data_IF_689800005795
#
_entry.id   IF_689800005795
#
_cell.length_a   1.000
_cell.length_b   1.000
_cell.length_c   1.000
_cell.angle_alpha   90.00
_cell.angle_beta   90.00
_cell.angle_gamma   90.00
#
_symmetry.space_group_name_H-M   'P 1'
#
loop_
_entity.id
_entity.type
_entity.pdbx_description
1 polymer ?
#
# COMPACT_ATOMS: atom_id res chain seq x y z
N UNK A 1 -10.71 12.83 20.25
CA UNK A 1 -10.46 14.14 19.92
C UNK A 1 -11.28 15.05 20.29
N UNK A 2 -11.55 15.97 20.70
CA UNK A 2 -12.48 16.99 20.75
C UNK A 2 -12.03 18.51 19.82
N UNK A 3 -13.37 18.69 19.22
CA UNK A 3 -13.54 19.65 18.37
C UNK A 3 -14.48 20.25 18.74
N UNK A 4 -14.82 22.14 19.12
CA UNK A 4 -15.50 22.49 19.04
C UNK A 4 -16.17 23.47 17.91
N UNK A 5 -16.99 23.51 17.35
CA UNK A 5 -17.60 24.31 16.14
C UNK A 5 -18.65 25.42 16.80
N UNK A 6 -18.26 26.58 17.15
CA UNK A 6 -19.20 27.48 18.19
C UNK A 6 -19.96 28.28 16.27
N UNK A 7 -20.18 27.80 15.44
CA UNK A 7 -21.37 28.22 14.20
C UNK A 7 -22.38 28.12 14.20
N UNK A 8 -23.12 29.29 14.80
CA UNK A 8 -25.02 28.90 15.19
C UNK A 8 -25.56 28.45 16.20
N UNK A 9 -26.34 28.82 16.53
CA UNK A 9 -27.32 28.92 17.58
C UNK A 9 -27.74 27.45 18.60
N UNK A 10 -27.09 26.42 18.00
CA UNK A 10 -26.72 24.89 18.42
C UNK A 10 -25.38 24.53 18.40
N UNK A 11 -24.92 24.64 19.84
CA UNK A 11 -23.31 23.89 19.65
C UNK A 11 -23.58 22.23 19.43
N UNK A 12 -22.90 22.13 18.12
CA UNK A 12 -22.78 20.44 17.90
C UNK A 12 -21.28 20.06 18.58
N UNK A 13 -21.59 18.96 19.39
CA UNK A 13 -19.90 18.52 20.14
C UNK A 13 -20.21 17.66 19.22
N UNK A 14 -18.89 17.57 18.02
CA UNK A 14 -18.55 16.20 17.61
C UNK A 14 -17.30 15.82 18.12
N UNK A 15 -17.90 14.77 19.04
CA UNK A 15 -17.06 13.76 19.50
C UNK A 15 -16.04 12.65 18.97
N UNK A 16 -14.74 12.73 18.35
CA UNK A 16 -14.10 12.25 17.43
C UNK A 16 -13.20 11.02 18.58
N UNK A 17 -13.67 9.83 18.45
CA UNK A 17 -13.38 8.79 19.18
C UNK A 17 -12.32 7.93 18.07
N UNK A 18 -10.84 8.67 18.13
CA UNK A 18 -9.89 7.64 17.94
C UNK A 18 -9.26 6.37 18.20
N UNK A 19 -9.77 5.24 17.55
CA UNK A 19 -9.26 4.50 17.60
C UNK A 19 -7.50 4.48 18.45
N UNK A 20 -7.71 3.45 19.34
CA UNK A 20 -6.66 3.53 19.74
C UNK A 20 -5.37 2.87 19.25
N UNK A 21 -5.80 2.11 18.67
CA UNK A 21 -4.93 1.12 17.00
C UNK A 21 -4.11 2.19 16.12
N UNK A 22 -5.49 3.10 15.74
CA UNK A 22 -5.19 3.99 14.88
C UNK A 22 -4.19 5.00 15.28
N UNK A 23 -4.17 5.62 16.66
CA UNK A 23 -3.37 6.21 17.04
C UNK A 23 -1.81 6.14 17.35
N UNK A 24 -1.90 4.78 17.81
CA UNK A 24 -0.83 4.11 17.40
C UNK A 24 0.34 4.17 16.55
N UNK A 25 -0.48 3.66 15.06
CA UNK A 25 0.05 3.76 14.21
C UNK A 25 0.48 4.82 13.46
N UNK A 26 -0.67 5.63 13.81
CA UNK A 26 0.00 7.48 13.29
C UNK A 26 1.24 7.59 14.06
N UNK A 27 0.69 7.51 15.36
CA UNK A 27 2.44 7.86 16.30
C UNK A 27 3.65 7.49 15.71
N UNK A 28 3.34 6.12 14.81
CA UNK A 28 4.96 5.87 14.95
C UNK A 28 4.93 5.81 13.83
N UNK A 29 3.91 6.58 12.28
CA UNK A 29 4.14 6.81 11.48
C UNK A 29 5.05 8.38 11.27
N UNK A 30 4.96 9.13 12.74
CA UNK A 30 5.85 10.19 12.63
C UNK A 30 7.27 10.00 13.34
N UNK A 31 7.67 9.21 13.62
CA UNK A 31 8.89 8.68 13.57
C UNK A 31 10.14 9.22 12.90
N UNK A 32 10.87 9.50 13.07
CA UNK A 32 12.13 9.42 11.71
C UNK A 32 12.10 8.49 10.73
N UNK A 33 12.29 7.73 11.20
CA UNK A 33 12.32 6.38 9.99
C UNK A 33 10.65 6.54 8.77
N UNK A 34 9.87 6.68 9.04
CA UNK A 34 8.72 6.68 8.34
C UNK A 34 8.01 8.29 7.83
N UNK A 35 8.60 9.38 8.69
CA UNK A 35 7.80 10.64 9.02
C UNK A 35 7.73 10.94 7.60
N UNK A 36 8.41 11.21 6.41
CA UNK A 36 8.76 11.47 5.57
C UNK A 36 7.84 10.98 4.10
N UNK A 37 8.09 9.06 4.45
CA UNK A 37 7.22 8.38 3.55
C UNK A 37 5.81 9.23 3.66
N UNK A 38 5.45 8.64 4.87
CA UNK A 38 4.20 9.10 5.79
C UNK A 38 3.63 10.60 4.92
N UNK A 39 4.14 11.50 5.26
CA UNK A 39 4.25 12.64 5.16
C UNK A 39 3.60 13.12 3.48
N UNK A 40 4.60 12.24 2.50
CA UNK A 40 4.67 12.21 0.93
C UNK A 40 3.62 11.27 0.66
N UNK A 41 3.00 10.49 0.87
CA UNK A 41 1.89 9.58 1.11
C UNK A 41 0.87 10.42 0.99
N UNK A 42 0.36 10.90 2.66
CA UNK A 42 -0.63 11.42 2.83
C UNK A 42 -1.27 12.79 2.10
N UNK A 43 -0.11 13.52 1.57
CA UNK A 43 -0.38 15.07 0.99
C UNK A 43 -1.10 14.46 -0.16
N UNK A 44 -0.76 13.32 -1.18
CA UNK A 44 -1.70 13.04 -2.25
C UNK A 44 -3.30 12.80 -2.30
N UNK A 45 -3.58 13.25 -0.68
CA UNK A 45 -5.10 12.34 -0.67
C UNK A 45 -6.04 13.33 -0.02
N UNK A 46 -5.31 14.87 -0.09
CA UNK A 46 -6.14 16.14 0.34
C UNK A 46 -7.25 16.02 -0.19
N UNK A 47 -8.61 16.53 0.09
CA UNK A 47 -9.61 16.45 -1.25
C UNK A 47 -10.21 17.88 -0.78
N UNK A 48 -10.78 18.83 -1.67
CA UNK A 48 -11.39 19.73 -1.76
C UNK A 48 -12.26 19.68 -3.23
N UNK A 49 -13.70 20.26 -2.90
CA UNK A 49 -14.45 20.14 -4.36
C UNK A 49 -13.96 20.93 -5.45
N UNK A 50 -13.97 20.60 -6.48
CA UNK A 50 -13.36 21.08 -7.77
C UNK A 50 -12.02 21.39 -8.05
N UNK A 51 -10.80 20.55 -7.01
CA UNK A 51 -9.77 20.79 -6.99
C UNK A 51 -8.99 19.18 -7.19
N UNK A 52 -7.96 19.00 -7.86
CA UNK A 52 -7.43 17.35 -8.66
C UNK A 52 -6.40 17.80 -8.08
N UNK A 53 -5.86 16.60 -7.25
CA UNK A 53 -4.11 16.62 -7.46
C UNK A 53 -3.34 16.10 -8.37
N UNK A 54 -2.83 16.49 -9.23
CA UNK A 54 -1.76 16.06 -10.34
C UNK A 54 -0.34 15.39 -9.96
N UNK A 55 -0.84 13.93 -10.13
CA UNK A 55 0.21 13.01 -10.12
C UNK A 55 1.58 13.15 -11.21
N UNK A 56 1.98 14.15 -12.40
CA UNK A 56 2.91 14.45 -12.87
C UNK A 56 3.39 15.14 -12.36
N UNK A 57 3.16 16.60 -11.54
CA UNK A 57 3.55 17.56 -10.87
C UNK A 57 3.60 17.75 -9.86
N UNK A 58 3.28 16.58 -8.53
CA UNK A 58 3.48 16.20 -7.46
C UNK A 58 2.55 17.43 -6.70
N UNK A 59 1.06 17.91 -7.36
CA UNK A 59 0.93 18.84 -6.85
C UNK A 59 -0.98 19.29 -6.80
N UNK A 60 -1.35 19.98 -6.14
CA UNK A 60 -2.86 20.46 -6.41
C UNK A 60 -3.00 21.51 -7.31
N UNK A 61 -3.66 21.25 -8.64
CA UNK A 61 -3.96 22.48 -9.52
C UNK A 61 -5.25 22.85 -8.93
N UNK A 62 -5.83 24.42 -9.37
CA UNK A 62 -6.55 25.19 -9.42
C UNK A 62 -6.91 25.37 -10.75
N UNK A 63 -7.92 24.84 -11.51
CA UNK A 63 -8.25 25.06 -12.74
C UNK A 63 -9.18 26.62 -12.48
N UNK A 64 -8.71 28.26 -12.77
CA UNK A 64 -9.68 28.89 -13.13
C UNK A 64 -9.69 29.40 -14.63
N UNK A 65 -11.19 29.61 -14.88
CA UNK A 65 -11.40 29.87 -16.42
C UNK A 65 -9.86 30.27 -17.60
N UNK A 66 -9.18 31.47 -16.83
CA UNK A 66 -8.27 31.93 -17.52
C UNK A 66 -6.67 31.19 -16.99
N UNK A 67 -6.24 30.87 -15.83
CA UNK A 67 -4.91 30.23 -15.26
C UNK A 67 -4.79 29.29 -14.06
N UNK A 68 -4.12 28.41 -14.77
CA UNK A 68 -3.99 27.40 -13.80
C UNK A 68 -2.89 27.84 -12.61
N UNK A 69 -3.15 28.02 -10.98
CA UNK A 69 -2.86 28.09 -10.13
C UNK A 69 -2.11 26.79 -9.94
N UNK A 70 -0.84 26.89 -8.87
CA UNK A 70 -0.52 25.82 -7.74
C UNK A 70 -1.09 25.82 -6.54
N UNK A 71 -1.34 24.99 -5.94
CA UNK A 71 -1.84 25.82 -4.55
C UNK A 71 -0.79 25.17 -3.51
N UNK A 72 -0.47 26.11 -2.86
CA UNK A 72 0.51 25.85 -1.56
C UNK A 72 -0.08 24.63 -0.28
N UNK A 73 0.98 24.11 0.20
CA UNK A 73 0.97 23.01 1.57
C UNK A 73 -0.03 24.12 2.69
N UNK A 74 0.25 24.92 2.89
CA UNK A 74 -0.15 25.56 4.14
C UNK A 74 -2.00 26.36 3.43
N UNK A 75 -2.21 25.70 2.33
CA UNK A 75 -3.64 26.20 2.12
C UNK A 75 -4.10 24.37 1.99
N UNK A 76 -4.00 23.60 1.39
CA UNK A 76 -4.22 22.26 1.53
C UNK A 76 -4.39 21.31 3.04
N UNK A 77 -3.58 21.77 3.85
CA UNK A 77 -3.38 21.21 5.50
C UNK A 77 -4.79 20.93 5.47
N UNK A 78 -5.50 22.05 5.39
CA UNK A 78 -7.10 22.12 6.14
C UNK A 78 -8.04 21.59 5.83
N UNK A 79 -8.06 20.73 4.65
CA UNK A 79 -8.40 20.11 3.82
C UNK A 79 -8.85 18.92 3.99
N UNK A 80 -10.39 17.84 3.93
CA UNK A 80 -10.45 16.67 4.10
C UNK A 80 -9.44 16.33 3.35
N UNK A 81 -8.93 14.48 4.54
CA UNK A 81 -7.73 13.84 3.71
C UNK A 81 -8.14 12.40 3.58
N UNK A 82 -8.59 11.77 2.85
CA UNK A 82 -9.25 10.26 2.67
C UNK A 82 -8.45 9.17 3.55
N UNK A 83 -7.10 9.52 3.22
CA UNK A 83 -5.89 8.51 4.15
C UNK A 83 -6.82 8.56 5.83
N UNK A 84 -6.62 9.66 6.26
CA UNK A 84 -7.08 9.97 7.65
C UNK A 84 -8.60 9.70 7.89
N UNK A 85 -10.29 10.03 6.69
CA UNK A 85 -10.79 9.34 7.11
C UNK A 85 -11.34 8.40 7.28
N UNK A 86 -10.51 7.45 5.97
CA UNK A 86 -10.29 5.76 6.27
C UNK A 86 -9.88 5.24 7.84
N UNK A 87 -8.87 6.24 8.22
CA UNK A 87 -8.25 5.27 9.44
C UNK A 87 -8.81 5.43 10.55
N UNK A 88 -10.02 6.56 10.55
CA UNK A 88 -10.52 6.98 11.68
C UNK A 88 -11.95 6.52 11.54
N UNK A 89 -12.21 5.35 10.35
CA UNK A 89 -13.47 4.86 10.19
C UNK A 89 -13.29 3.35 10.08
N UNK A 90 -12.59 3.30 10.35
CA UNK A 90 -11.74 1.88 9.90
C UNK A 90 -11.88 1.19 8.66
N UNK A 91 -11.54 1.82 7.71
CA UNK A 91 -11.24 1.52 6.65
C UNK A 91 -10.04 1.03 6.01
N UNK A 92 -9.82 0.58 5.31
CA UNK A 92 -8.87 -0.13 4.54
C UNK A 92 -7.62 1.06 3.96
N UNK A 93 -7.06 1.05 4.20
CA UNK A 93 -5.57 2.36 3.40
C UNK A 93 -4.81 1.05 2.22
N UNK A 94 -4.98 0.24 2.66
CA UNK A 94 -3.99 -0.91 1.42
C UNK A 94 -4.06 -0.49 -0.03
N UNK A 95 -5.29 -0.67 -0.65
CA UNK A 95 -5.68 0.60 -1.59
C UNK A 95 -4.72 1.61 -2.00
N UNK A 96 -4.99 2.45 -1.26
CA UNK A 96 -3.73 3.75 -1.26
C UNK A 96 -2.20 3.59 -1.35
N UNK A 97 -1.92 2.69 -0.80
CA UNK A 97 -0.58 1.97 -0.43
C UNK A 97 0.05 1.50 -1.42
N UNK A 98 -0.93 0.61 -2.43
CA UNK A 98 -1.14 -0.33 -3.74
C UNK A 98 -0.50 0.74 -4.38
N UNK A 99 -2.18 1.75 -4.82
CA UNK A 99 -1.16 2.58 -5.79
C UNK A 99 0.06 3.72 -5.38
N UNK A 100 -0.10 3.77 -4.74
CA UNK A 100 1.12 4.73 -4.10
C UNK A 100 2.68 3.90 -4.55
N UNK A 101 2.53 2.73 -4.26
CA UNK A 101 3.39 1.59 -4.45
C UNK A 101 3.98 1.39 -5.76
N UNK A 102 2.70 1.41 -6.60
CA UNK A 102 3.03 1.52 -7.88
C UNK A 102 4.16 2.80 -8.72
N UNK A 103 4.49 3.87 -8.04
CA UNK A 103 4.71 5.01 -8.83
C UNK A 103 5.86 5.48 -7.43
N UNK A 104 6.09 4.64 -7.00
CA UNK A 104 7.19 5.30 -5.63
C UNK A 104 8.00 3.85 -4.81
N UNK A 105 9.03 4.04 -4.71
CA UNK A 105 9.51 2.93 -3.26
C UNK A 105 8.87 3.30 -1.91
N UNK A 106 8.54 1.89 -1.45
CA UNK A 106 7.29 2.06 -0.24
C UNK A 106 8.08 0.64 -0.03
N UNK A 107 8.58 1.33 1.86
CA UNK A 107 8.87 -0.16 2.23
C UNK A 107 7.88 -1.19 3.01
N UNK A 108 7.70 -2.49 2.30
CA UNK A 108 6.65 -3.27 2.53
C UNK A 108 6.56 -3.07 4.53
N UNK A 109 7.96 -2.80 5.05
CA UNK A 109 7.67 -2.38 6.60
C UNK A 109 6.40 -1.65 6.88
N UNK A 110 6.31 -0.73 6.43
CA UNK A 110 5.55 0.00 6.64
C UNK A 110 3.62 -0.71 6.74
N UNK A 111 3.56 -1.55 5.30
CA UNK A 111 2.53 -2.09 5.03
C UNK A 111 2.18 -3.15 6.24
N UNK A 112 3.22 -3.93 6.28
CA UNK A 112 3.39 -4.87 7.58
C UNK A 112 2.83 -4.21 8.67
N UNK A 113 3.35 -3.15 9.23
CA UNK A 113 3.09 -2.79 10.30
C UNK A 113 1.38 -2.94 10.42
N UNK A 114 1.04 -2.03 9.21
CA UNK A 114 -0.89 -1.61 9.06
C UNK A 114 -1.30 -2.71 9.20
N UNK A 115 -1.18 -3.77 8.21
CA UNK A 115 -1.80 -5.40 8.19
C UNK A 115 -1.90 -5.85 9.37
N UNK A 116 -0.83 -5.68 10.17
CA UNK A 116 -1.22 -6.74 11.77
C UNK A 116 -1.56 -5.63 12.80
N UNK A 117 -1.37 -4.56 12.73
CA UNK A 117 -1.73 -3.34 13.55
C UNK A 117 -3.13 -2.98 13.36
N UNK A 118 -3.49 -2.56 12.51
CA UNK A 118 -4.58 -2.07 12.31
C UNK A 118 -6.11 -3.12 11.41
N UNK A 119 -5.10 -3.92 10.29
CA UNK A 119 -5.94 -4.99 9.80
C UNK A 119 -6.05 -6.49 10.38
N UNK A 120 -5.68 -6.42 11.58
CA UNK A 120 -5.76 -7.84 12.16
C UNK A 120 -4.95 -8.74 11.40
N UNK A 121 -4.26 -8.75 10.25
CA UNK A 121 -3.61 -9.64 9.99
C UNK A 121 -2.81 -10.72 10.92
N UNK A 122 -3.09 -12.06 10.51
CA UNK A 122 -1.74 -13.07 11.33
C UNK A 122 -0.53 -12.72 10.78
N UNK A 123 0.83 -12.64 11.53
CA UNK A 123 1.82 -12.04 11.02
C UNK A 123 2.68 -13.38 10.15
N UNK A 124 1.78 -14.70 10.59
CA UNK A 124 2.42 -15.83 9.55
C UNK A 124 1.73 -15.82 7.78
N UNK A 125 0.55 -15.06 7.95
CA UNK A 125 0.01 -14.67 6.65
C UNK A 125 1.00 -13.83 5.89
N UNK A 126 1.41 -12.96 6.53
CA UNK A 126 2.25 -11.47 6.00
C UNK A 126 3.74 -12.48 5.89
N UNK A 127 3.99 -13.19 6.73
CA UNK A 127 5.65 -13.91 6.35
C UNK A 127 5.50 -14.94 4.93
N UNK A 128 4.07 -15.39 4.90
CA UNK A 128 4.26 -16.34 3.67
C UNK A 128 3.88 -15.06 2.46
N UNK A 129 3.20 -13.86 2.42
CA UNK A 129 3.33 -12.67 1.52
C UNK A 129 4.33 -12.65 1.23
N UNK A 130 5.38 -12.58 2.08
CA UNK A 130 6.92 -11.69 1.87
C UNK A 130 7.70 -12.91 1.05
N UNK A 131 7.32 -14.56 1.44
CA UNK A 131 8.07 -15.39 1.47
C UNK A 131 7.56 -15.88 -0.19
N UNK A 132 6.20 -15.27 -0.80
CA UNK A 132 5.92 -15.75 -2.59
C UNK A 132 6.19 -14.63 -2.91
N UNK A 133 6.23 -13.57 -2.56
CA UNK A 133 7.17 -12.11 -3.04
C UNK A 133 8.94 -12.07 -3.31
N UNK A 134 9.48 -12.88 -2.21
CA UNK A 134 10.47 -13.09 -2.78
C UNK A 134 10.53 -14.05 -3.48
N UNK A 135 9.92 -14.91 -4.03
CA UNK A 135 9.97 -16.24 -5.14
C UNK A 135 10.05 -15.51 -6.04
N UNK A 136 8.78 -14.60 -6.24
CA UNK A 136 8.60 -13.89 -7.77
C UNK A 136 9.30 -13.17 -8.37
N UNK A 137 10.06 -12.47 -7.21
CA UNK A 137 11.14 -12.05 -7.96
C UNK A 137 12.73 -12.32 -8.08
N UNK A 138 13.07 -12.98 -7.09
CA UNK A 138 14.33 -14.45 -7.36
C UNK A 138 14.98 -14.17 -8.51
N UNK A 139 14.46 -14.26 -9.39
CA UNK A 139 15.39 -14.27 -10.67
C UNK A 139 15.63 -12.95 -11.11
N UNK A 140 15.36 -11.79 -11.13
CA UNK A 140 15.67 -9.82 -11.32
C UNK A 140 15.74 -9.71 -12.10
N UNK A 141 14.24 -10.93 -13.18
CA UNK A 141 14.21 -10.29 -14.51
C UNK A 141 12.32 -9.63 -14.37
N UNK A 142 12.71 -8.39 -14.84
CA UNK A 142 11.29 -7.17 -14.48
C UNK A 142 10.41 -8.06 -15.38
N UNK A 143 10.15 -8.46 -16.73
CA UNK A 143 9.44 -8.90 -17.34
C UNK A 143 8.94 -10.31 -16.94
N UNK A 144 9.88 -10.80 -16.45
CA UNK A 144 8.94 -12.07 -15.29
C UNK A 144 8.14 -11.92 -14.46
N UNK A 145 8.76 -10.20 -13.33
CA UNK A 145 7.76 -9.98 -12.43
C UNK A 145 6.27 -9.11 -12.66
N UNK A 146 6.92 -8.34 -13.90
CA UNK A 146 5.78 -7.44 -14.76
C UNK A 146 4.25 -8.73 -14.79
N UNK A 147 4.62 -9.84 -15.32
CA UNK A 147 3.79 -10.71 -15.76
C UNK A 147 3.28 -11.35 -14.39
N UNK A 148 3.85 -11.64 -13.21
CA UNK A 148 3.20 -11.96 -12.07
C UNK A 148 1.90 -10.15 -11.72
N UNK A 149 2.68 -9.35 -11.61
CA UNK A 149 1.75 -8.34 -11.52
C UNK A 149 0.54 -7.93 -12.09
N UNK A 150 0.72 -8.63 -13.70
CA UNK A 150 -0.35 -8.20 -14.63
C UNK A 150 -1.45 -9.42 -14.03
N UNK A 151 -1.06 -10.66 -14.02
CA UNK A 151 -1.99 -11.74 -13.75
C UNK A 151 -2.42 -11.54 -12.16
N UNK A 152 -1.60 -10.92 -11.21
CA UNK A 152 -2.66 -10.40 -10.19
C UNK A 152 -3.39 -9.20 -10.06
N UNK A 153 -3.05 -8.38 -10.98
CA UNK A 153 -4.07 -7.47 -11.02
C UNK A 153 -5.47 -7.64 -11.67
N UNK A 154 -5.24 -9.09 -12.80
CA UNK A 154 -6.40 -9.36 -13.25
C UNK A 154 -7.42 -10.27 -12.74
N UNK A 155 -6.73 -10.51 -11.19
CA UNK A 155 -7.42 -11.77 -10.39
C UNK A 155 -9.06 -10.69 -9.78
N UNK A 156 -10.05 -11.19 -10.10
CA UNK A 156 -10.98 -10.38 -9.44
C UNK A 156 -12.31 -11.22 -8.60
N UNK A 157 -11.71 -12.55 -8.35
CA UNK A 157 -12.32 -13.37 -7.23
C UNK A 157 -11.33 -14.57 -6.41
N UNK A 158 -11.63 -14.59 -5.12
CA UNK A 158 -10.57 -15.13 -4.47
C UNK A 158 -9.84 -17.09 -5.29
N UNK A 159 -11.33 -17.85 -6.28
CA UNK A 159 -10.25 -18.55 -6.68
C UNK A 159 -9.49 -18.75 -7.98
N UNK A 160 -9.58 -17.23 -8.53
CA UNK A 160 -8.46 -16.75 -9.06
C UNK A 160 -7.15 -16.50 -8.52
N UNK A 161 -7.46 -16.09 -7.44
CA UNK A 161 -5.97 -15.75 -6.38
C UNK A 161 -5.52 -17.48 -6.19
N UNK A 162 -6.39 -17.94 -5.55
CA UNK A 162 -6.15 -19.62 -5.62
C UNK A 162 -5.21 -19.91 -6.65
N UNK A 163 -5.72 -20.21 -7.39
CA UNK A 163 -5.43 -20.40 -8.64
C UNK A 163 -3.93 -20.16 -8.91
N UNK A 164 -3.81 -18.71 -8.78
CA UNK A 164 -2.59 -18.25 -8.75
C UNK A 164 -1.25 -18.51 -7.98
N UNK A 165 -1.29 -18.88 -6.46
CA UNK A 165 -0.87 -19.29 -5.80
C UNK A 165 -0.65 -20.63 -5.88
N UNK A 166 -1.17 -21.62 -6.42
CA UNK A 166 -1.23 -22.89 -6.94
C UNK A 166 -0.65 -23.38 -7.77
N UNK A 167 -0.76 -22.46 -8.71
CA UNK A 167 0.03 -22.62 -10.13
C UNK A 167 0.97 -21.79 -10.60
N UNK A 168 1.29 -20.74 -10.14
CA UNK A 168 2.41 -20.25 -10.62
C UNK A 168 3.58 -19.99 -9.36
N UNK A 169 2.95 -20.39 -8.04
CA UNK A 169 4.09 -20.19 -6.90
C UNK A 169 4.32 -21.51 -6.86
N UNK A 170 2.99 -22.52 -6.85
CA UNK A 170 3.14 -23.92 -5.86
C UNK A 170 4.03 -24.85 -6.66
N UNK A 171 3.02 -24.70 -8.02
CA UNK A 171 3.41 -25.92 -9.02
C UNK A 171 5.04 -25.59 -9.92
N UNK A 172 5.28 -24.18 -10.13
CA UNK A 172 6.50 -23.64 -10.75
C UNK A 172 7.23 -24.01 -9.67
N UNK A 173 7.54 -23.35 -8.59
CA UNK A 173 8.70 -23.78 -7.66
C UNK A 173 9.15 -25.64 -7.47
N UNK A 174 8.30 -25.98 -7.37
CA UNK A 174 8.63 -27.79 -8.02
C UNK A 174 8.68 -28.17 -9.15
N UNK A 175 8.45 -27.66 -9.95
CA UNK A 175 8.87 -27.84 -11.53
C UNK A 175 10.52 -27.13 -11.45
N UNK A 176 10.80 -25.96 -11.03
CA UNK A 176 12.39 -25.12 -10.54
C UNK A 176 13.14 -26.10 -9.96
N UNK A 177 12.68 -27.43 -9.11
CA UNK A 177 13.36 -28.03 -8.47
C UNK A 177 14.04 -27.73 -6.70
N UNK A 178 13.08 -26.47 -6.54
CA UNK A 178 13.48 -26.59 -5.28
C UNK A 178 13.18 -27.97 -4.32
N UNK A 179 13.89 -27.72 -3.84
CA UNK A 179 13.96 -28.83 -2.19
C UNK A 179 12.53 -28.36 -1.18
N UNK A 180 12.60 -27.34 -0.86
CA UNK A 180 11.60 -26.63 0.24
C UNK A 180 10.35 -25.72 -0.69
N UNK A 181 9.17 -26.31 0.06
CA UNK A 181 7.83 -25.56 -0.30
C UNK A 181 7.89 -24.54 0.27
N UNK A 182 7.56 -23.26 -0.15
CA UNK A 182 7.16 -21.48 -0.47
C UNK A 182 6.06 -21.74 0.18
N UNK A 183 4.80 -22.84 -0.02
CA UNK A 183 3.39 -22.94 0.91
C UNK A 183 3.43 -24.20 1.10
N UNK A 184 3.09 -24.95 2.01
CA UNK A 184 2.67 -25.98 2.28
C UNK A 184 0.85 -25.76 2.66
N UNK A 185 0.24 -27.57 2.20
CA UNK A 185 -1.04 -27.37 1.89
C UNK A 185 -2.05 -26.65 3.10
N UNK A 186 -1.36 -26.91 4.41
CA UNK A 186 -1.75 -26.56 5.58
C UNK A 186 -1.15 -25.23 5.97
N UNK A 187 -0.15 -24.13 5.55
CA UNK A 187 -0.26 -23.15 5.58
C UNK A 187 -0.54 -22.10 4.61
N UNK A 188 -0.90 -22.64 3.13
CA UNK A 188 -2.44 -22.42 2.21
C UNK A 188 -3.63 -22.20 2.60
N UNK A 189 -3.85 -23.04 3.65
CA UNK A 189 -5.19 -23.21 4.05
C UNK A 189 -5.35 -22.06 5.26
N UNK A 190 -4.75 -22.46 6.27
CA UNK A 190 -4.34 -21.78 7.41
C UNK A 190 -4.27 -19.73 7.71
N UNK A 191 -3.35 -19.84 6.28
CA UNK A 191 -2.35 -18.45 6.33
C UNK A 191 -2.77 -17.74 4.89
N UNK A 192 -3.12 -18.44 3.86
CA UNK A 192 -3.50 -17.38 2.66
C UNK A 192 -4.67 -17.22 2.52
N UNK A 193 -6.08 -18.23 2.83
CA UNK A 193 -6.91 -18.15 2.60
C UNK A 193 -8.02 -18.12 3.87
N UNK A 194 -8.44 -17.80 4.90
CA UNK A 194 -8.72 -18.06 5.92
C UNK A 194 -10.07 -17.44 5.81
N UNK A 195 -10.41 -16.94 4.80
CA UNK A 195 -11.72 -16.50 4.56
C UNK A 195 -12.11 -15.38 3.64
N UNK A 196 -13.23 -15.83 2.91
CA UNK A 196 -14.09 -15.32 1.36
C UNK A 196 -13.50 -13.78 1.06
N UNK A 197 -13.84 -13.16 2.54
CA UNK A 197 -13.59 -11.43 1.89
C UNK A 197 -12.01 -10.71 2.13
N UNK A 198 -11.28 -11.61 2.90
CA UNK A 198 -10.18 -10.86 3.18
C UNK A 198 -8.91 -11.44 1.78
N UNK A 199 -9.12 -12.17 0.54
CA UNK A 199 -8.33 -12.14 -0.39
C UNK A 199 -7.94 -10.96 -1.06
N UNK A 200 -8.91 -9.95 -1.06
CA UNK A 200 -8.46 -8.48 -1.78
C UNK A 200 -7.47 -8.18 -1.09
N UNK A 201 -7.50 -7.76 0.13
CA UNK A 201 -6.38 -7.20 1.05
C UNK A 201 -5.16 -8.01 0.91
N UNK A 202 -5.18 -9.25 0.52
CA UNK A 202 -3.95 -10.28 0.98
C UNK A 202 -3.24 -10.28 -0.88
N UNK A 203 -4.35 -9.97 -1.88
CA UNK A 203 -3.75 -9.99 -3.05
C UNK A 203 -2.69 -8.72 -3.20
N UNK A 204 -3.91 -7.23 -2.51
CA UNK A 204 -2.73 -6.11 -2.54
C UNK A 204 -1.77 -5.72 -1.70
N UNK A 205 -1.78 -6.55 -0.59
CA UNK A 205 -0.55 -6.35 0.19
C UNK A 205 0.74 -7.29 -0.25
N UNK A 206 0.71 -8.70 -1.02
CA UNK A 206 1.02 -9.64 -1.70
C UNK A 206 1.65 -8.30 -2.95
N UNK A 207 1.21 -7.77 -4.12
CA UNK A 207 1.37 -7.03 -4.72
C UNK A 207 2.20 -5.72 -4.44
N UNK A 208 2.09 -5.11 -2.90
CA UNK A 208 2.97 -3.71 -2.38
C UNK A 208 3.98 -4.46 -2.16
N UNK A 209 4.19 -5.73 -1.72
CA UNK A 209 5.36 -6.57 -1.37
C UNK A 209 6.35 -6.51 -2.66
N UNK A 210 5.90 -7.21 -3.92
CA UNK A 210 6.36 -7.28 -5.24
C UNK A 210 6.98 -5.80 -5.54
N UNK A 211 6.35 -4.70 -5.40
CA UNK A 211 6.26 -3.26 -6.18
C UNK A 211 7.69 -3.07 -5.00
N UNK A 212 7.72 -3.37 -3.79
CA UNK A 212 9.07 -2.85 -3.36
C UNK A 212 9.84 -3.24 -3.97
N UNK A 213 10.78 -4.80 -3.93
CA UNK A 213 11.46 -5.29 -4.88
C UNK A 213 11.72 -4.77 -5.93
N UNK A 214 10.45 -4.68 -6.93
CA UNK A 214 11.01 -4.32 -8.12
C UNK A 214 11.71 -2.78 -8.26
N UNK A 215 10.95 -1.80 -7.19
CA UNK A 215 11.88 -0.88 -7.38
C UNK A 215 13.08 -0.71 -6.99
N UNK A 216 13.83 -1.73 -5.85
CA UNK A 216 15.01 -1.97 -5.33
C UNK A 216 15.62 -2.46 -6.89
N UNK A 217 14.88 -3.21 -7.36
CA UNK A 217 15.76 -4.03 -8.69
C UNK A 217 16.10 -3.04 -9.97
N UNK A 218 14.96 -1.80 -9.95
CA UNK A 218 15.65 -1.29 -10.85
C UNK A 218 16.37 -0.02 -9.89
N UNK A 219 16.25 0.31 -8.67
CA UNK A 219 17.30 1.42 -8.39
C UNK A 219 18.85 0.79 -8.82
N UNK A 220 18.88 -0.56 -8.08
CA UNK A 220 20.07 -1.72 -8.32
C UNK A 220 20.74 -1.39 -9.43
N UNK A 221 20.04 -2.00 -10.52
CA UNK A 221 20.38 -1.75 -12.15
C UNK A 221 20.79 -0.30 -12.69
N UNK A 222 20.10 0.88 -11.86
CA UNK A 222 20.66 2.15 -12.21
C UNK A 222 21.94 2.98 -11.90
N UNK A 223 22.35 2.16 -10.71
CA UNK A 223 23.39 2.63 -10.02
C UNK A 223 24.42 1.97 -11.01
N UNK A 224 24.71 0.47 -11.26
CA UNK A 224 25.36 -0.01 -11.98
C UNK A 224 25.68 0.80 -12.79
N UNK A 225 24.41 1.08 -14.00
CA UNK A 225 25.03 1.65 -14.71
C UNK A 225 26.18 2.89 -14.59
N UNK A 226 26.06 4.12 -13.51
CA UNK A 226 26.82 5.15 -13.24
C UNK A 226 28.15 4.61 -12.78
N UNK A 227 28.37 3.09 -12.31
CA UNK A 227 29.43 3.19 -11.87
C UNK A 227 30.02 2.54 -13.42
N UNK A 228 30.10 2.16 -14.27
CA UNK A 228 30.36 1.46 -15.65
C UNK A 228 30.75 2.70 -16.02
N UNK A 229 30.66 3.52 -16.15
CA UNK A 229 30.54 4.82 -16.60
C UNK A 229 31.12 5.95 -16.56
N UNK A 230 32.39 6.02 -15.67
CA UNK A 230 32.98 6.29 -14.68
C UNK A 230 34.45 5.77 -14.68
#
# INVERSE_FOLDING_TARGET
>A
MYHFTNFGTSPSLSIYNLPFQTLQFYSLMQKVQYKDFWHNFVRRYYYKKGIKYNKDVDSYEVQNKKQKTIVSPEEYQYWSNVIYDYLLNNKSIIPYLLSYSRIALVSFKITRIYAIKIRHMKKESIDKIEQIADFITACNDCLIIEKAIKKLDSVTNSYLLRRFVLKDIIAKNYEEGNKDAIVTVNEYADYLFPDLDSWMEMRDVLLIAIYERLHQLHKDMNNDNEVSNN
#
